data_IF_177921897012
#
_entry.id   IF_177921897012
#
_cell.length_a   1.000
_cell.length_b   1.000
_cell.length_c   1.000
_cell.angle_alpha   90.00
_cell.angle_beta   90.00
_cell.angle_gamma   90.00
#
_symmetry.space_group_name_H-M   'P 1'
#
loop_
_entity.id
_entity.type
_entity.pdbx_description
1 polymer ?
#
# COMPACT_ATOMS: atom_id res chain seq x y z
N UNK A 1 -26.28 -13.95 1.08
CA UNK A 1 -24.63 -13.35 1.29
C UNK A 1 -24.89 -12.44 2.92
N UNK A 2 -24.79 -13.54 3.99
CA UNK A 2 -24.40 -12.94 5.26
C UNK A 2 -23.46 -11.26 5.34
N UNK A 3 -23.78 -10.39 5.16
CA UNK A 3 -23.40 -9.22 5.46
C UNK A 3 -22.01 -9.55 6.51
N UNK A 4 -20.86 -9.88 5.73
CA UNK A 4 -19.30 -9.36 6.83
C UNK A 4 -19.89 -7.84 6.59
N UNK A 5 -19.84 -7.45 8.40
CA UNK A 5 -19.15 -6.09 8.49
C UNK A 5 -17.75 -5.78 8.54
N UNK A 6 -17.28 -5.54 7.44
CA UNK A 6 -15.68 -5.03 7.24
C UNK A 6 -15.73 -3.75 7.46
N UNK A 7 -16.68 -2.60 7.15
CA UNK A 7 -16.18 -1.50 6.88
C UNK A 7 -17.70 -1.13 8.21
N UNK A 8 -17.19 0.09 8.62
CA UNK A 8 -18.15 0.51 9.98
C UNK A 8 -19.19 2.00 9.02
N UNK A 9 -20.23 2.33 9.51
CA UNK A 9 -20.96 3.78 8.48
C UNK A 9 -20.48 4.50 8.35
N UNK A 10 -19.38 4.67 8.67
CA UNK A 10 -18.44 5.93 8.91
C UNK A 10 -17.22 6.10 7.61
N UNK A 11 -16.99 4.39 7.96
CA UNK A 11 -15.55 4.16 6.64
C UNK A 11 -16.17 4.31 5.20
N UNK A 12 -17.61 3.52 5.29
CA UNK A 12 -17.93 3.41 4.22
C UNK A 12 -18.64 4.90 3.29
N UNK A 13 -18.78 5.96 4.22
CA UNK A 13 -19.13 6.98 3.90
C UNK A 13 -17.62 7.85 3.56
N UNK A 14 -16.87 7.87 4.33
CA UNK A 14 -15.44 8.07 3.30
C UNK A 14 -15.04 7.79 2.80
N UNK A 15 -15.40 6.00 2.41
CA UNK A 15 -14.57 5.67 1.09
C UNK A 15 -15.72 6.20 -0.37
N UNK A 16 -16.65 6.46 0.15
CA UNK A 16 -17.68 7.27 -0.91
C UNK A 16 -17.30 8.42 -1.47
N UNK A 17 -16.77 9.42 -0.16
CA UNK A 17 -16.06 10.73 -0.09
C UNK A 17 -15.28 10.86 -1.35
N UNK A 18 -14.03 10.15 -0.97
CA UNK A 18 -13.01 9.84 -1.19
C UNK A 18 -12.52 9.53 -2.79
N UNK A 19 -13.61 8.08 -3.19
CA UNK A 19 -14.06 7.51 -4.49
C UNK A 19 -14.33 8.82 -5.40
N UNK A 20 -15.82 9.76 -4.76
CA UNK A 20 -16.14 10.79 -5.22
C UNK A 20 -15.45 11.76 -6.04
N UNK A 21 -14.57 12.09 -4.93
CA UNK A 21 -13.45 12.91 -4.91
C UNK A 21 -12.49 12.88 -6.67
N UNK A 22 -11.85 11.50 -6.66
CA UNK A 22 -11.34 10.71 -7.50
C UNK A 22 -11.74 10.71 -8.78
N UNK A 23 -13.02 10.05 -8.53
CA UNK A 23 -13.97 10.33 -9.88
C UNK A 23 -14.08 11.59 -10.15
N UNK A 24 -14.31 12.85 -10.05
CA UNK A 24 -14.45 13.98 -10.29
C UNK A 24 -12.65 14.44 -10.67
N UNK A 25 -11.95 14.16 -10.30
CA UNK A 25 -10.76 14.83 -11.04
C UNK A 25 -10.37 13.44 -12.36
N UNK A 26 -10.55 12.47 -12.22
CA UNK A 26 -10.56 11.51 -13.21
C UNK A 26 -11.60 12.00 -14.56
N UNK A 27 -12.83 12.39 -14.24
CA UNK A 27 -13.59 12.78 -15.14
C UNK A 27 -13.33 14.42 -15.95
N UNK A 28 -12.40 14.87 -14.81
CA UNK A 28 -12.03 16.50 -15.32
C UNK A 28 -10.89 16.14 -16.93
N UNK A 29 -10.01 15.01 -16.14
CA UNK A 29 -8.24 14.28 -16.82
C UNK A 29 -9.18 14.12 -18.28
N UNK A 30 -9.86 13.29 -18.53
CA UNK A 30 -10.98 13.22 -19.49
C UNK A 30 -11.38 14.22 -20.57
N UNK A 31 -11.65 15.16 -19.91
CA UNK A 31 -12.85 16.78 -20.23
C UNK A 31 -11.44 17.23 -20.89
N UNK A 32 -10.24 17.43 -20.42
CA UNK A 32 -9.50 18.39 -20.77
C UNK A 32 -7.85 17.45 -21.33
N UNK A 33 -8.34 16.18 -21.87
CA UNK A 33 -7.20 15.51 -22.21
C UNK A 33 -8.34 15.07 -23.44
N UNK A 34 -7.55 15.09 -24.79
CA UNK A 34 -7.88 14.93 -26.02
C UNK A 34 -7.58 13.40 -26.35
N UNK A 35 -6.67 12.57 -25.56
CA UNK A 35 -6.28 11.17 -25.56
C UNK A 35 -6.97 10.52 -24.20
N UNK A 36 -7.06 9.35 -24.50
CA UNK A 36 -7.86 8.46 -23.13
C UNK A 36 -6.77 8.17 -22.19
N UNK A 37 -5.97 9.08 -21.59
CA UNK A 37 -5.15 8.74 -20.59
C UNK A 37 -5.50 9.40 -19.60
N UNK A 38 -5.01 8.28 -18.65
CA UNK A 38 -5.30 8.93 -16.88
C UNK A 38 -4.25 9.48 -16.35
N UNK A 39 -3.27 10.49 -17.07
CA UNK A 39 -2.29 11.17 -17.02
C UNK A 39 -2.98 12.26 -15.91
N UNK A 40 -2.42 12.31 -14.65
CA UNK A 40 -2.53 14.32 -14.31
C UNK A 40 -1.37 14.96 -14.38
N UNK A 41 -1.07 14.88 -15.27
CA UNK A 41 -0.01 16.35 -16.12
C UNK A 41 0.13 17.40 -14.79
N UNK A 42 0.78 18.27 -14.86
CA UNK A 42 1.04 19.54 -14.10
C UNK A 42 0.26 20.33 -14.95
N UNK A 43 -0.26 20.43 -15.89
CA UNK A 43 -1.00 21.56 -16.43
C UNK A 43 -2.75 21.23 -16.28
N UNK A 44 -2.90 19.87 -15.89
CA UNK A 44 -3.84 19.38 -15.78
C UNK A 44 -4.32 19.56 -13.90
N UNK A 45 -3.36 19.75 -13.00
CA UNK A 45 -3.37 19.83 -11.64
C UNK A 45 -3.74 21.22 -11.27
N UNK A 46 -3.14 22.26 -12.44
CA UNK A 46 -3.79 23.73 -12.64
C UNK A 46 -4.41 23.86 -13.03
N UNK A 47 -5.11 23.23 -14.26
CA UNK A 47 -6.68 23.32 -14.35
C UNK A 47 -7.78 22.71 -13.62
N UNK A 48 -7.30 22.00 -13.32
CA UNK A 48 -8.57 21.00 -11.97
C UNK A 48 -8.41 21.80 -10.73
N UNK A 49 -7.51 22.45 -10.36
CA UNK A 49 -7.29 23.25 -9.00
C UNK A 49 -8.05 24.49 -9.29
N UNK A 50 -8.09 25.69 -10.71
CA UNK A 50 -8.88 26.64 -11.09
C UNK A 50 -10.27 25.65 -10.41
N UNK A 51 -10.82 24.98 -11.34
CA UNK A 51 -12.35 24.01 -12.16
C UNK A 51 -12.88 24.01 -10.19
N UNK A 52 -12.20 23.39 -9.30
CA UNK A 52 -12.79 22.98 -8.15
C UNK A 52 -12.42 24.29 -7.21
N UNK A 53 -12.08 25.39 -7.58
CA UNK A 53 -12.18 26.32 -7.09
C UNK A 53 -10.91 26.70 -5.32
N UNK A 54 -10.28 25.62 -5.97
CA UNK A 54 -9.09 25.75 -4.72
C UNK A 54 -8.47 27.00 -4.84
N UNK A 55 -8.10 28.13 -4.00
CA UNK A 55 -7.66 29.16 -4.06
C UNK A 55 -5.91 29.55 -3.13
N UNK A 56 -5.62 30.24 -3.83
CA UNK A 56 -3.86 30.91 -3.16
C UNK A 56 -4.13 30.87 -1.50
N UNK A 57 -3.39 31.18 -0.65
CA UNK A 57 -3.37 31.44 0.76
C UNK A 57 -2.16 31.61 1.19
N UNK A 58 -1.87 32.58 2.20
CA UNK A 58 -0.49 33.01 2.80
C UNK A 58 0.62 32.44 2.42
N UNK A 59 0.86 31.15 2.37
CA UNK A 59 1.53 30.22 2.42
C UNK A 59 1.56 29.06 1.40
N UNK A 60 0.50 29.15 0.76
CA UNK A 60 0.08 27.89 -0.18
C UNK A 60 -0.08 27.94 -1.29
N UNK A 61 0.01 27.69 -2.23
CA UNK A 61 -0.57 27.96 -3.90
C UNK A 61 -2.17 26.66 -3.82
N UNK A 62 -3.21 27.20 -4.73
CA UNK A 62 -4.10 26.07 -4.59
C UNK A 62 -4.25 24.83 -5.23
N UNK A 63 -2.74 24.70 -6.26
CA UNK A 63 -2.63 23.88 -6.62
C UNK A 63 -1.87 22.73 -5.48
N UNK A 64 -1.02 23.50 -4.71
CA UNK A 64 -0.86 22.65 -4.09
C UNK A 64 -1.32 21.66 -2.54
N UNK A 65 -2.71 22.62 -2.37
CA UNK A 65 -4.09 22.25 -1.43
C UNK A 65 -4.75 21.06 -2.48
N UNK A 66 -4.63 22.03 -3.46
CA UNK A 66 -5.63 20.41 -4.29
C UNK A 66 -4.70 19.11 -4.22
N UNK A 67 -3.64 19.12 -4.38
CA UNK A 67 -3.04 17.78 -4.26
C UNK A 67 -2.66 17.44 -2.85
N UNK A 68 -2.73 18.32 -1.82
CA UNK A 68 -2.80 17.69 -0.66
C UNK A 68 -3.74 16.31 -0.39
N UNK A 69 -4.97 17.36 -1.06
CA UNK A 69 -6.46 17.09 -0.65
C UNK A 69 -6.54 15.35 -1.38
N UNK A 70 -5.71 15.65 -2.63
CA UNK A 70 -5.64 14.16 -3.32
C UNK A 70 -4.64 12.99 -3.11
N UNK A 71 -3.89 13.45 -2.47
CA UNK A 71 -2.90 11.91 -1.71
C UNK A 71 -3.54 12.10 -0.36
N UNK A 72 -4.16 12.61 0.64
CA UNK A 72 -5.51 12.79 1.75
C UNK A 72 -6.41 11.48 1.23
N UNK A 73 -7.20 11.37 -0.03
CA UNK A 73 -8.06 10.71 -0.33
C UNK A 73 -7.50 9.38 -0.79
N UNK A 74 -6.35 9.25 -1.33
CA UNK A 74 -5.95 8.56 -1.85
C UNK A 74 -5.22 7.39 -0.28
N UNK A 75 -4.76 7.80 0.14
CA UNK A 75 -4.13 7.55 1.52
C UNK A 75 -5.84 6.75 2.17
N UNK A 76 -6.67 7.27 2.04
CA UNK A 76 -7.96 6.84 3.40
C UNK A 76 -8.35 5.83 2.06
N UNK A 77 -8.19 5.71 1.12
CA UNK A 77 -8.51 4.51 -0.12
C UNK A 77 -7.98 3.28 0.16
N UNK A 78 -6.38 3.40 0.54
CA UNK A 78 -5.56 2.28 0.00
C UNK A 78 -5.15 2.26 1.78
N UNK A 79 -6.02 3.05 2.95
CA UNK A 79 -6.10 2.62 4.21
C UNK A 79 -7.01 1.26 4.34
N UNK A 80 -8.79 2.00 3.71
CA UNK A 80 -9.73 0.93 3.65
C UNK A 80 -9.50 -0.42 3.19
N UNK A 81 -8.83 0.20 1.93
CA UNK A 81 -8.36 -1.70 1.22
C UNK A 81 -7.17 -2.43 1.95
N UNK A 82 -6.66 -1.67 3.08
CA UNK A 82 -5.40 -2.62 3.96
C UNK A 82 -6.37 -3.26 5.20
N UNK A 83 -7.64 -2.02 5.54
CA UNK A 83 -8.26 -2.90 5.96
C UNK A 83 -9.31 -3.89 5.52
N UNK A 84 -9.98 -4.17 4.82
CA UNK A 84 -10.78 -5.17 4.12
C UNK A 84 -9.59 -6.48 3.60
N UNK A 85 -8.20 -6.69 3.34
CA UNK A 85 -7.50 -7.57 3.13
C UNK A 85 -6.78 -8.43 4.66
N UNK A 86 -7.10 -7.32 5.34
CA UNK A 86 -6.84 -7.64 6.46
C UNK A 86 -8.07 -8.71 7.25
N UNK A 87 -9.18 -8.87 7.10
CA UNK A 87 -10.26 -9.39 7.18
C UNK A 87 -10.45 -10.14 6.33
N UNK A 88 -9.87 -10.57 5.64
CA UNK A 88 -10.03 -12.01 4.41
C UNK A 88 -9.29 -13.01 4.77
N UNK A 89 -9.75 -14.21 4.84
CA UNK A 89 -9.01 -15.23 4.61
C UNK A 89 -7.53 -15.26 3.80
N UNK A 90 -6.63 -15.61 4.21
CA UNK A 90 -5.51 -15.83 3.96
C UNK A 90 -5.22 -16.58 2.02
N UNK A 91 -6.12 -17.70 2.28
CA UNK A 91 -5.80 -18.73 1.21
C UNK A 91 -6.77 -17.82 -0.05
N UNK A 92 -7.65 -16.98 0.08
CA UNK A 92 -8.87 -16.38 -0.31
C UNK A 92 -7.58 -15.77 -1.02
N UNK A 93 -6.97 -14.59 -0.09
CA UNK A 93 -6.17 -13.73 -0.72
C UNK A 93 -5.32 -13.93 -1.61
N UNK A 94 -4.43 -15.41 -1.34
CA UNK A 94 -3.27 -15.41 -2.49
C UNK A 94 -3.94 -16.01 -3.56
N UNK A 95 -5.07 -16.64 -3.79
CA UNK A 95 -5.62 -17.24 -4.71
C UNK A 95 -6.07 -16.47 -5.84
N UNK A 96 -6.90 -15.01 -4.86
CA UNK A 96 -7.80 -14.24 -5.99
C UNK A 96 -7.10 -12.72 -6.25
N UNK A 97 -6.09 -12.31 -5.31
CA UNK A 97 -5.56 -11.06 -5.60
C UNK A 97 -4.09 -11.35 -6.64
N UNK A 98 -3.78 -12.84 -5.61
CA UNK A 98 -2.13 -12.80 -6.45
C UNK A 98 -2.10 -14.19 -7.60
N UNK A 99 -3.31 -14.66 -7.72
CA UNK A 99 -3.42 -15.56 -8.98
C UNK A 99 -2.82 -16.75 -8.76
N UNK A 100 -2.05 -17.12 -8.20
CA UNK A 100 -0.93 -18.10 -7.65
C UNK A 100 -1.72 -19.48 -6.85
N UNK A 101 -1.38 -20.62 -7.52
CA UNK A 101 -1.23 -21.74 -7.18
C UNK A 101 -0.83 -22.47 -5.61
N UNK A 102 -1.60 -23.14 -4.50
CA UNK A 102 -0.92 -23.13 -3.54
C UNK A 102 0.13 -24.02 -4.11
N UNK A 103 1.86 -23.84 -3.72
CA UNK A 103 2.77 -24.76 -3.89
C UNK A 103 3.47 -25.18 -2.41
N UNK A 104 4.17 -26.08 -2.47
CA UNK A 104 4.52 -26.93 -0.66
C UNK A 104 5.45 -25.98 -0.28
N UNK A 105 5.51 -25.85 0.96
CA UNK A 105 6.42 -25.09 1.58
C UNK A 105 8.31 -25.79 1.46
N UNK A 106 8.81 -24.56 0.86
CA UNK A 106 10.19 -24.87 0.44
C UNK A 106 11.32 -23.98 1.26
N UNK A 107 12.05 -24.62 1.89
CA UNK A 107 13.48 -24.03 2.81
C UNK A 107 14.34 -23.42 1.62
N UNK A 108 14.16 -21.75 1.84
CA UNK A 108 14.85 -21.25 0.28
C UNK A 108 16.18 -21.14 1.12
N UNK A 109 16.65 -20.82 2.27
CA UNK A 109 17.70 -20.64 3.44
C UNK A 109 17.53 -21.27 4.91
N UNK A 110 18.29 -20.68 5.47
CA UNK A 110 18.40 -21.46 7.07
C UNK A 110 16.80 -20.60 7.89
N UNK A 111 16.99 -19.48 7.54
CA UNK A 111 16.28 -18.51 8.38
C UNK A 111 15.00 -18.65 7.04
N UNK A 112 14.83 -18.33 5.84
CA UNK A 112 13.66 -18.13 5.14
C UNK A 112 12.74 -19.36 4.74
N UNK A 113 11.53 -18.87 4.39
CA UNK A 113 10.28 -20.33 3.81
C UNK A 113 10.05 -19.64 2.42
N UNK A 114 9.92 -20.28 1.63
CA UNK A 114 8.53 -20.60 0.36
C UNK A 114 7.75 -20.90 0.72
N UNK A 115 6.76 -19.94 1.19
CA UNK A 115 5.22 -20.89 1.58
C UNK A 115 4.37 -20.54 0.30
N UNK A 116 3.68 -21.51 -0.02
CA UNK A 116 2.82 -20.64 -1.24
C UNK A 116 2.79 -20.19 -2.09
N UNK A 117 4.18 -20.16 -2.64
CA UNK A 117 5.41 -19.67 -3.37
C UNK A 117 5.43 -18.11 -3.28
N UNK A 118 5.33 -17.92 -1.90
CA UNK A 118 5.69 -16.69 -1.06
C UNK A 118 6.98 -16.17 -0.18
N UNK A 119 7.82 -15.59 -0.08
CA UNK A 119 8.94 -15.29 1.29
C UNK A 119 8.34 -15.19 1.96
N UNK A 120 8.90 -15.65 3.23
CA UNK A 120 8.56 -15.35 4.55
C UNK A 120 9.67 -16.08 5.23
N UNK A 121 9.30 -15.58 6.94
CA UNK A 121 10.46 -15.59 7.67
C UNK A 121 9.85 -17.43 8.87
N UNK A 122 10.81 -18.39 8.40
CA UNK A 122 10.97 -19.64 9.21
C UNK A 122 10.28 -19.31 10.94
N UNK A 123 10.60 -18.20 11.29
CA UNK A 123 9.98 -18.17 12.53
C UNK A 123 9.65 -16.85 12.63
N UNK A 124 8.61 -16.30 12.99
CA UNK A 124 8.12 -14.72 12.68
C UNK A 124 7.58 -14.37 14.55
N UNK A 125 8.75 -15.00 15.36
CA UNK A 125 8.97 -14.40 16.27
C UNK A 125 9.39 -13.00 16.94
N UNK A 126 9.10 -12.40 17.98
CA UNK A 126 9.08 -11.03 17.68
C UNK A 126 10.41 -10.65 17.55
N UNK A 127 11.69 -11.32 18.58
CA UNK A 127 12.90 -11.12 18.02
C UNK A 127 13.28 -11.19 16.99
N UNK A 128 13.36 -12.57 16.34
CA UNK A 128 13.42 -12.64 14.84
C UNK A 128 12.98 -11.37 13.86
N UNK A 129 11.66 -11.21 14.48
CA UNK A 129 10.93 -10.00 13.44
C UNK A 129 11.71 -8.83 13.65
N UNK A 130 12.10 -8.57 14.87
CA UNK A 130 12.71 -6.94 14.90
C UNK A 130 14.51 -7.23 13.94
N UNK A 131 15.26 -8.41 14.14
CA UNK A 131 16.31 -8.62 13.51
C UNK A 131 16.38 -8.46 11.97
N UNK A 132 15.34 -9.35 11.57
CA UNK A 132 15.31 -9.90 10.35
C UNK A 132 14.37 -9.02 9.43
N UNK A 133 13.19 -8.30 9.95
CA UNK A 133 12.38 -7.83 8.90
C UNK A 133 12.40 -7.14 7.89
N UNK A 134 13.54 -6.11 7.97
CA UNK A 134 14.14 -5.99 6.54
C UNK A 134 14.90 -7.04 5.49
N UNK A 135 16.12 -7.86 6.32
CA UNK A 135 16.33 -9.01 5.24
C UNK A 135 14.90 -9.63 4.52
N UNK A 136 13.71 -9.67 4.62
CA UNK A 136 12.85 -10.41 3.93
C UNK A 136 12.70 -9.32 2.84
N UNK A 137 12.44 -8.25 2.71
CA UNK A 137 12.51 -7.22 1.68
C UNK A 137 13.56 -7.47 0.79
N UNK A 138 14.93 -7.42 1.77
CA UNK A 138 16.50 -7.66 0.60
C UNK A 138 15.86 -9.19 -0.50
N UNK A 139 16.37 -10.28 0.65
CA UNK A 139 15.50 -11.20 -0.02
C UNK A 139 14.28 -11.73 -1.07
N UNK A 140 13.53 -10.85 -1.16
CA UNK A 140 12.19 -10.48 -1.86
C UNK A 140 12.60 -9.94 -3.27
N UNK A 141 13.49 -9.15 -3.64
CA UNK A 141 14.27 -8.60 -4.46
C UNK A 141 15.49 -9.77 -4.87
N UNK A 142 15.86 -10.37 -4.17
CA UNK A 142 17.40 -10.88 -4.71
C UNK A 142 16.84 -12.13 -5.81
N UNK A 143 15.17 -12.74 -4.76
CA UNK A 143 15.03 -13.84 -5.33
C UNK A 143 14.01 -13.87 -6.27
N UNK A 144 13.39 -12.45 -6.64
CA UNK A 144 11.94 -12.10 -7.27
C UNK A 144 10.96 -13.06 -6.88
N UNK A 145 10.74 -12.87 -5.26
CA UNK A 145 9.71 -13.53 -4.86
C UNK A 145 8.90 -12.60 -3.96
N UNK A 146 7.51 -12.48 -4.12
CA UNK A 146 6.53 -11.73 -3.29
C UNK A 146 6.57 -12.27 -1.63
N UNK A 147 6.46 -11.18 -0.88
CA UNK A 147 6.78 -11.39 0.42
C UNK A 147 4.78 -11.98 0.96
N UNK A 148 5.32 -13.10 2.00
CA UNK A 148 4.09 -13.29 2.37
C UNK A 148 2.65 -12.41 2.88
N UNK A 149 1.38 -12.46 2.73
CA UNK A 149 0.83 -11.45 3.29
C UNK A 149 0.92 -11.04 4.72
N UNK A 150 0.54 -12.35 5.22
CA UNK A 150 1.02 -12.38 7.04
C UNK A 150 1.94 -12.05 7.31
N UNK A 151 3.17 -11.79 6.88
CA UNK A 151 4.45 -11.42 7.42
C UNK A 151 4.14 -9.67 6.98
N UNK A 152 3.81 -9.46 5.88
CA UNK A 152 3.18 -7.30 5.85
C UNK A 152 2.25 -7.15 6.78
N UNK A 153 1.46 -8.39 7.21
CA UNK A 153 0.22 -7.89 8.05
C UNK A 153 1.21 -7.47 9.66
N UNK A 154 1.94 -8.40 9.87
CA UNK A 154 2.45 -8.69 11.18
C UNK A 154 3.69 -7.52 11.35
N UNK A 155 4.42 -7.04 10.07
CA UNK A 155 5.05 -5.89 10.23
C UNK A 155 3.99 -4.45 10.30
N UNK A 156 2.99 -4.34 9.67
CA UNK A 156 2.62 -3.11 9.95
C UNK A 156 1.74 -3.27 11.39
N UNK A 157 0.91 -4.22 12.03
CA UNK A 157 1.11 -4.17 13.33
C UNK A 157 1.64 -4.09 14.50
N UNK A 158 3.57 -4.00 14.37
CA UNK A 158 4.32 -4.19 14.86
C UNK A 158 5.35 -2.68 14.66
N UNK A 159 4.56 -2.12 13.63
CA UNK A 159 5.85 -0.81 13.08
C UNK A 159 6.03 0.24 13.81
N UNK A 160 5.66 0.20 15.39
CA UNK A 160 5.76 1.64 16.23
C UNK A 160 7.07 0.83 16.99
N UNK A 161 7.38 -0.28 17.06
CA UNK A 161 7.93 -1.12 17.58
C UNK A 161 9.35 -1.36 16.58
N UNK A 162 9.25 -1.61 15.32
CA UNK A 162 9.80 -1.86 14.17
C UNK A 162 10.92 -0.34 13.89
N UNK A 163 10.04 0.67 14.02
CA UNK A 163 10.95 1.95 13.97
C UNK A 163 11.83 2.24 14.66
N UNK A 164 11.96 2.12 16.00
CA UNK A 164 12.91 2.02 17.05
C UNK A 164 13.79 1.29 16.96
N UNK A 165 13.70 0.12 16.35
CA UNK A 165 15.32 -0.58 15.95
C UNK A 165 15.87 -0.60 14.89
N UNK A 166 15.76 0.19 14.10
CA UNK A 166 16.06 0.49 12.96
C UNK A 166 17.59 1.12 13.18
N UNK A 167 18.91 0.35 13.27
CA UNK A 167 20.20 0.04 13.51
C UNK A 167 20.87 0.15 11.56
N UNK A 168 22.06 0.32 11.66
CA UNK A 168 23.06 0.36 10.41
C UNK A 168 23.09 -0.69 9.15
N UNK A 169 22.21 -2.24 9.98
CA UNK A 169 22.35 -3.32 9.46
C UNK A 169 20.69 -3.15 8.70
N UNK A 170 19.92 -2.48 9.41
CA UNK A 170 18.36 -2.47 8.55
C UNK A 170 18.92 -1.06 7.90
N UNK A 171 19.75 -0.42 7.71
CA UNK A 171 20.01 0.76 6.89
C UNK A 171 21.06 0.48 5.40
N UNK A 172 21.73 -0.94 5.85
CA UNK A 172 22.55 -1.43 4.72
C UNK A 172 21.59 -2.01 3.66
N UNK A 173 20.77 -2.71 4.24
CA UNK A 173 19.19 -4.04 3.78
C UNK A 173 18.60 -2.47 2.61
N UNK A 174 18.07 -1.64 3.56
CA UNK A 174 17.48 -0.44 2.60
C UNK A 174 18.17 -0.28 1.58
N UNK A 175 19.62 -0.07 1.61
CA UNK A 175 20.73 0.58 0.24
C UNK A 175 20.55 -0.26 -0.26
N UNK A 176 20.71 -1.45 -0.24
CA UNK A 176 20.94 -2.36 -0.93
C UNK A 176 19.33 -2.74 -2.24
N UNK A 177 18.49 -2.26 -1.81
CA UNK A 177 17.68 -2.24 -1.95
C UNK A 177 17.11 -1.01 -3.28
N UNK A 178 17.75 -0.15 -2.84
CA UNK A 178 17.74 1.23 -3.58
C UNK A 178 18.56 1.31 -4.62
N UNK A 179 19.37 1.16 -5.23
CA UNK A 179 21.10 0.45 -5.70
C UNK A 179 20.56 -0.65 -6.99
#
# INVERSE_FOLDING_TARGET
LTSINIYTKEEIKELKNAWKFLLTIRAFIHLFNESKGDVLSIENQLKISKKLSYKDKKKKKGVEIFMKDLFVNVAKINSLLRTFYSKLPEDLIIKTIYKRKPTKTKSLEKEFIIEKGFLNLKNNSPKNLQLKWANVFEKSLEHNLLIHPRFLKTVEEKRKVLKKTIDKQHLQSFLNIVV
#
